data_IF_782270111138
#
_entry.id   IF_782270111138
#
_cell.length_a   1.000
_cell.length_b   1.000
_cell.length_c   1.000
_cell.angle_alpha   90.00
_cell.angle_beta   90.00
_cell.angle_gamma   90.00
#
_symmetry.space_group_name_H-M   'P 1'
#
loop_
_entity.id
_entity.type
_entity.pdbx_description
1 polymer ?
#
# COMPACT_ATOMS: atom_id res chain seq x y z
N UNK A 1 22.81 -6.52 -9.15
CA UNK A 1 22.51 -5.36 -9.85
C UNK A 1 20.97 -4.95 -9.87
N UNK A 2 20.09 -4.12 -9.26
CA UNK A 2 18.89 -3.45 -9.52
C UNK A 2 18.48 -3.03 -10.67
N UNK A 3 17.93 -3.24 -11.97
CA UNK A 3 17.55 -2.76 -13.13
C UNK A 3 17.39 -1.25 -12.90
N UNK A 4 17.11 -0.81 -14.45
CA UNK A 4 16.55 0.74 -14.59
C UNK A 4 15.07 0.68 -14.14
N UNK A 5 14.43 1.93 -13.70
CA UNK A 5 13.01 1.50 -13.42
C UNK A 5 11.90 1.38 -14.71
N UNK A 6 12.77 1.34 -15.91
CA UNK A 6 11.97 0.92 -17.03
C UNK A 6 12.05 -0.60 -17.13
N UNK A 7 13.31 -1.16 -16.93
CA UNK A 7 13.58 -2.37 -16.53
C UNK A 7 12.31 -3.22 -15.90
N UNK A 8 12.43 -2.76 -14.34
CA UNK A 8 11.58 -3.44 -13.11
C UNK A 8 10.28 -3.00 -13.86
N UNK A 9 9.66 -1.95 -14.75
CA UNK A 9 8.64 -2.15 -15.36
C UNK A 9 8.31 -2.84 -16.18
N UNK A 10 8.88 -3.09 -17.42
CA UNK A 10 8.73 -3.95 -18.23
C UNK A 10 8.75 -5.78 -17.67
N UNK A 11 9.24 -6.07 -16.61
CA UNK A 11 8.80 -7.29 -15.89
C UNK A 11 7.57 -7.36 -15.34
N UNK A 12 6.82 -6.25 -14.63
CA UNK A 12 6.10 -6.62 -13.85
C UNK A 12 4.45 -6.14 -14.77
N UNK A 13 4.53 -5.35 -15.97
CA UNK A 13 3.63 -5.12 -16.63
C UNK A 13 2.64 -6.25 -16.72
N UNK A 14 3.68 -7.41 -17.49
CA UNK A 14 2.48 -8.79 -17.42
C UNK A 14 1.59 -8.89 -16.27
N UNK A 15 2.07 -9.40 -15.12
CA UNK A 15 1.69 -9.63 -13.70
C UNK A 15 0.69 -8.18 -13.27
N UNK A 16 0.43 -7.15 -14.08
CA UNK A 16 -0.02 -6.09 -13.20
C UNK A 16 -1.59 -6.11 -14.37
N UNK A 17 -1.16 -6.44 -15.91
CA UNK A 17 -2.34 -7.20 -17.17
C UNK A 17 -3.08 -7.95 -16.35
N UNK A 18 -2.66 -9.43 -16.07
CA UNK A 18 -3.01 -10.41 -15.24
C UNK A 18 -3.85 -10.09 -14.31
N UNK A 19 -3.87 -9.19 -13.72
CA UNK A 19 -4.47 -8.94 -11.97
C UNK A 19 -5.20 -7.60 -12.05
N UNK A 20 -5.84 -7.33 -13.16
CA UNK A 20 -6.79 -6.05 -13.64
C UNK A 20 -7.95 -6.72 -13.40
N UNK A 21 -8.55 -8.24 -13.24
CA UNK A 21 -9.65 -8.53 -12.41
C UNK A 21 -9.08 -9.09 -10.77
N UNK A 22 -8.34 -8.92 -11.07
CA UNK A 22 -8.19 -9.17 -9.58
C UNK A 22 -8.74 -8.23 -8.00
N UNK A 23 -9.81 -9.06 -7.64
CA UNK A 23 -10.22 -8.75 -6.23
C UNK A 23 -10.29 -8.84 -4.92
N UNK A 24 -9.12 -7.96 -4.20
CA UNK A 24 -8.59 -8.04 -3.21
C UNK A 24 -9.88 -7.50 -1.75
N UNK A 25 -10.73 -8.23 -1.19
CA UNK A 25 -11.96 -7.84 -0.36
C UNK A 25 -10.72 -7.68 0.97
N UNK A 26 -10.79 -6.42 1.78
CA UNK A 26 -9.80 -6.03 2.57
C UNK A 26 -10.45 -5.63 3.91
N UNK A 27 -10.14 -5.79 5.20
CA UNK A 27 -11.19 -5.53 6.53
C UNK A 27 -10.00 -4.32 7.00
N UNK A 28 -11.29 -3.71 7.62
CA UNK A 28 -10.05 -3.18 8.82
C UNK A 28 -9.30 -4.23 9.80
N UNK A 29 -8.24 -4.25 10.63
CA UNK A 29 -7.58 -4.59 11.45
C UNK A 29 -7.16 -3.85 12.63
N UNK A 30 -6.42 -2.67 12.38
CA UNK A 30 -5.97 -2.18 13.47
C UNK A 30 -5.97 -0.62 12.92
N UNK A 31 -6.06 0.48 13.57
CA UNK A 31 -5.45 1.80 13.35
C UNK A 31 -4.24 2.23 14.51
N UNK A 32 -3.44 2.74 13.69
CA UNK A 32 -2.37 4.18 14.53
C UNK A 32 -3.35 5.28 14.31
N UNK A 33 -1.94 6.49 14.89
CA UNK A 33 -2.46 7.79 14.79
C UNK A 33 -2.60 8.39 13.37
N UNK A 34 -2.00 7.92 12.18
CA UNK A 34 -1.53 8.12 10.78
C UNK A 34 -1.81 7.08 10.04
N UNK A 35 -2.07 5.71 10.50
CA UNK A 35 -2.57 4.70 9.02
C UNK A 35 -3.10 3.91 9.75
N UNK A 36 -3.88 2.97 8.89
CA UNK A 36 -4.63 2.15 8.71
C UNK A 36 -4.35 0.65 8.28
N UNK A 37 -4.26 -0.35 9.04
CA UNK A 37 -3.79 -1.57 8.84
C UNK A 37 -5.05 -2.60 8.37
N UNK A 38 -4.86 -2.98 6.90
CA UNK A 38 -5.99 -3.68 6.87
C UNK A 38 -5.46 -5.17 6.88
N UNK A 39 -6.18 -5.80 6.52
CA UNK A 39 -6.43 -7.46 6.52
C UNK A 39 -7.32 -7.93 5.77
N UNK A 40 -6.78 -9.26 4.72
CA UNK A 40 -7.88 -9.85 4.07
C UNK A 40 -9.19 -9.99 4.92
N UNK A 41 -10.04 -10.17 4.01
CA UNK A 41 -11.41 -10.13 4.54
C UNK A 41 -11.56 -12.01 4.70
N UNK A 42 -11.20 -12.69 4.00
CA UNK A 42 -11.06 -14.52 4.23
C UNK A 42 -10.11 -15.09 3.83
N UNK A 43 -9.80 -16.18 3.78
CA UNK A 43 -8.28 -17.15 3.54
C UNK A 43 -8.08 -16.88 1.82
N UNK A 44 -9.25 -17.23 0.80
CA UNK A 44 -9.29 -16.89 -0.39
C UNK A 44 -8.43 -15.96 -0.51
N UNK A 45 -8.78 -14.35 -0.44
CA UNK A 45 -7.80 -13.38 -0.44
C UNK A 45 -6.82 -13.47 -0.11
N UNK A 46 -6.26 -14.23 1.40
CA UNK A 46 -5.17 -14.06 1.67
C UNK A 46 -4.22 -14.76 0.58
N UNK A 47 -4.55 -16.04 0.10
CA UNK A 47 -3.78 -16.54 -0.83
C UNK A 47 -3.77 -15.80 -2.00
N UNK A 48 -4.43 -15.27 -2.85
CA UNK A 48 -4.60 -14.60 -3.49
C UNK A 48 -3.69 -13.36 -3.54
N UNK A 49 -3.70 -12.52 -2.99
CA UNK A 49 -2.35 -11.62 -2.21
C UNK A 49 -0.92 -12.53 -2.18
N UNK A 50 -1.03 -13.59 -1.45
CA UNK A 50 0.27 -14.09 -1.30
C UNK A 50 1.04 -14.70 -2.83
N UNK A 51 0.14 -15.11 -3.50
CA UNK A 51 0.19 -15.21 -4.53
C UNK A 51 0.60 -14.17 -5.93
N UNK A 52 -0.07 -13.23 -5.15
CA UNK A 52 0.32 -11.91 -6.39
C UNK A 52 1.72 -11.42 -6.19
N UNK A 53 1.88 -11.26 -4.62
CA UNK A 53 3.04 -10.91 -3.84
C UNK A 53 4.10 -11.70 -4.20
N UNK A 54 4.21 -13.16 -4.39
CA UNK A 54 5.32 -13.90 -4.87
C UNK A 54 5.58 -13.67 -6.65
N UNK A 55 4.72 -13.46 -7.14
CA UNK A 55 4.89 -13.39 -8.53
C UNK A 55 5.70 -12.43 -9.02
N UNK A 56 5.18 -11.03 -8.05
CA UNK A 56 5.67 -9.78 -8.11
C UNK A 56 6.99 -9.83 -8.16
N UNK A 57 7.77 -10.90 -6.65
CA UNK A 57 9.19 -10.95 -6.01
C UNK A 57 9.88 -12.06 -7.57
N UNK A 58 9.08 -12.81 -7.92
CA UNK A 58 9.69 -13.82 -8.95
C UNK A 58 10.12 -12.56 -10.20
N UNK A 59 9.12 -11.91 -10.94
CA UNK A 59 9.39 -11.12 -12.06
C UNK A 59 10.10 -9.49 -10.96
N UNK A 60 10.51 -9.26 -10.42
CA UNK A 60 11.59 -8.00 -10.24
C UNK A 60 12.51 -9.12 -10.11
N UNK A 61 12.87 -9.99 -9.36
CA UNK A 61 14.15 -10.60 -8.60
C UNK A 61 14.35 -10.10 -7.14
N UNK A 62 13.88 -9.05 -6.47
CA UNK A 62 13.78 -7.97 -5.43
C UNK A 62 12.47 -9.25 -4.31
N UNK A 63 13.74 -9.66 -3.17
CA UNK A 63 12.84 -9.77 -2.17
C UNK A 63 11.98 -8.67 -1.86
N UNK A 64 11.07 -8.92 -1.05
CA UNK A 64 9.81 -7.81 -1.00
C UNK A 64 10.40 -8.03 1.13
N UNK A 65 10.89 -7.39 1.76
CA UNK A 65 11.47 -7.22 3.23
C UNK A 65 10.52 -6.83 4.02
N UNK A 66 9.21 -6.55 3.82
CA UNK A 66 8.33 -5.70 4.04
C UNK A 66 6.98 -6.76 4.81
N UNK A 67 7.22 -6.52 5.84
CA UNK A 67 6.48 -7.59 6.39
C UNK A 67 4.60 -7.83 5.90
N UNK A 68 4.11 -8.89 5.66
CA UNK A 68 2.67 -9.02 5.25
C UNK A 68 1.62 -7.75 5.54
N UNK A 69 1.74 -7.30 7.01
CA UNK A 69 1.07 -5.91 7.33
C UNK A 69 1.70 -4.86 6.85
N UNK A 70 2.80 -4.00 6.56
CA UNK A 70 2.96 -3.04 6.16
C UNK A 70 3.19 -3.29 4.48
N UNK A 71 2.88 -4.00 4.06
CA UNK A 71 1.79 -3.80 2.70
C UNK A 71 0.25 -3.86 2.38
N UNK A 72 -0.29 -4.17 3.60
CA UNK A 72 -1.84 -3.85 4.03
C UNK A 72 -1.94 -2.88 4.72
N UNK A 73 -0.67 -1.53 4.45
CA UNK A 73 -1.39 -0.16 5.41
C UNK A 73 -1.28 0.95 4.77
N UNK A 74 -2.69 1.73 4.64
CA UNK A 74 -3.04 3.00 4.21
C UNK A 74 -3.23 4.09 5.00
N UNK A 75 -1.64 4.83 4.61
CA UNK A 75 -1.73 5.81 5.58
C UNK A 75 -2.02 7.27 4.86
N UNK A 76 -2.88 8.20 6.27
CA UNK A 76 -3.65 9.01 6.05
C UNK A 76 -3.34 10.11 6.69
N UNK A 77 -2.19 10.22 7.70
CA UNK A 77 -1.45 11.43 7.99
C UNK A 77 -0.23 11.01 7.62
N UNK A 78 0.32 12.49 8.12
CA UNK A 78 2.31 12.40 8.21
C UNK A 78 2.16 13.21 9.70
N UNK A 79 3.36 12.49 11.06
CA UNK A 79 3.65 13.52 12.27
C UNK A 79 4.68 13.79 11.50
N UNK A 80 4.64 15.36 11.32
CA UNK A 80 5.57 16.37 11.23
C UNK A 80 6.01 16.99 12.52
N UNK A 81 5.49 16.64 13.76
CA UNK A 81 5.98 16.37 15.19
C UNK A 81 5.75 15.49 16.25
N UNK A 82 6.72 15.00 17.28
CA UNK A 82 6.00 14.39 17.99
C UNK A 82 5.58 15.00 18.79
N UNK A 83 4.29 13.94 19.16
CA UNK A 83 3.52 14.38 20.21
C UNK A 83 4.32 14.42 21.59
N UNK A 84 4.90 15.36 22.22
CA UNK A 84 5.62 15.25 23.38
C UNK A 84 4.94 15.41 24.47
N UNK A 85 5.32 15.13 25.73
CA UNK A 85 4.58 16.10 27.48
C UNK A 85 4.18 14.70 28.10
N UNK A 86 3.83 14.62 28.86
CA UNK A 86 3.15 13.99 30.46
C UNK A 86 1.70 13.15 29.32
N UNK A 87 0.88 14.04 28.54
CA UNK A 87 -0.23 13.60 28.14
C UNK A 87 -0.38 13.16 26.50
N UNK A 88 1.24 12.85 26.20
CA UNK A 88 1.05 12.20 24.77
C UNK A 88 0.83 11.00 24.94
N UNK A 89 1.38 10.11 25.57
CA UNK A 89 0.53 8.54 25.32
C UNK A 89 -0.97 8.63 25.43
N UNK A 90 -1.42 9.18 26.42
CA UNK A 90 -3.10 9.52 26.58
C UNK A 90 -3.71 9.98 25.30
N UNK A 91 -3.24 11.29 25.17
CA UNK A 91 -3.76 11.36 23.28
C UNK A 91 -3.80 10.53 22.68
N UNK A 92 -2.72 9.93 22.29
CA UNK A 92 -2.60 8.94 21.42
C UNK A 92 -3.59 7.59 21.62
N UNK A 93 -3.23 7.26 22.63
CA UNK A 93 -4.80 6.41 22.95
C UNK A 93 -6.01 6.66 22.59
N UNK A 94 -6.05 7.69 22.87
CA UNK A 94 -8.01 8.39 23.10
C UNK A 94 -8.14 8.57 21.43
N UNK A 95 -6.90 9.27 20.85
CA UNK A 95 -7.43 8.84 19.08
C UNK A 95 -7.19 7.88 18.28
N UNK A 96 -6.73 7.07 18.79
CA UNK A 96 -6.47 5.52 18.45
C UNK A 96 -7.70 5.03 18.67
N UNK A 97 -8.22 5.21 19.83
CA UNK A 97 -9.61 4.61 20.08
C UNK A 97 -11.17 4.85 19.37
N UNK A 98 -10.82 6.43 19.14
CA UNK A 98 -11.91 7.30 18.07
C UNK A 98 -11.81 6.65 16.88
N UNK A 99 -10.19 6.63 16.44
CA UNK A 99 -10.30 6.38 15.11
C UNK A 99 -11.05 4.76 14.82
N UNK A 100 -10.79 3.88 15.57
CA UNK A 100 -10.86 2.53 15.60
C UNK A 100 -12.22 2.39 15.42
N UNK A 101 -12.75 3.27 16.75
CA UNK A 101 -14.59 3.22 16.80
C UNK A 101 -15.21 3.61 15.84
N UNK A 102 -14.83 4.31 14.72
CA UNK A 102 -15.23 5.31 13.98
C UNK A 102 -15.06 4.24 12.35
N UNK A 103 -14.27 3.44 12.33
CA UNK A 103 -13.33 2.11 11.48
C UNK A 103 -14.72 1.37 11.99
N UNK A 104 -14.64 1.31 13.37
CA UNK A 104 -15.24 -0.71 13.02
C UNK A 104 -17.18 -0.51 13.21
N UNK A 105 -17.55 1.10 13.16
CA UNK A 105 -18.49 1.43 12.66
C UNK A 105 -19.76 1.37 11.51
N UNK A 106 -18.36 2.00 11.12
CA UNK A 106 -18.36 2.83 9.38
C UNK A 106 -18.01 1.77 8.45
N UNK A 107 -16.89 1.04 8.93
CA UNK A 107 -15.85 0.32 7.96
C UNK A 107 -16.31 -1.21 7.20
N UNK A 108 -17.11 -1.05 6.31
CA UNK A 108 -17.26 -2.68 6.39
C UNK A 108 -16.13 -3.57 5.69
N UNK A 109 -16.06 -4.32 4.57
CA UNK A 109 -15.10 -4.35 3.22
C UNK A 109 -15.08 -4.02 2.51
N UNK A 110 -14.07 -3.09 2.63
CA UNK A 110 -13.30 -2.83 1.18
C UNK A 110 -12.76 -3.79 -0.18
N UNK A 111 -13.05 -3.17 -1.07
CA UNK A 111 -12.82 -3.48 -2.67
C UNK A 111 -11.85 -3.03 -2.86
N UNK A 112 -10.36 -3.69 -2.82
CA UNK A 112 -9.37 -3.62 -3.68
C UNK A 112 -9.09 -4.29 -5.10
N UNK A 113 -8.85 -2.75 -6.26
CA UNK A 113 -9.05 -3.77 -7.37
C UNK A 113 -7.74 -3.24 -8.64
N UNK A 114 -7.59 -3.95 -9.50
CA UNK A 114 -6.61 -3.27 -10.65
C UNK A 114 -5.06 -3.05 -9.91
N UNK A 115 -4.93 -3.40 -8.79
CA UNK A 115 -2.85 -3.06 -8.24
C UNK A 115 -2.55 -2.32 -9.75
N UNK A 116 -2.01 -1.34 -9.09
CA UNK A 116 -1.20 0.02 -10.41
C UNK A 116 0.37 0.07 -10.05
N UNK A 117 1.65 -0.04 -10.95
CA UNK A 117 2.50 0.63 -10.78
C UNK A 117 2.75 2.37 -10.74
N UNK A 118 2.78 2.30 -9.27
CA UNK A 118 2.99 3.98 -9.28
C UNK A 118 4.79 4.24 -8.78
N UNK A 119 4.82 5.47 -9.28
CA UNK A 119 6.04 6.54 -9.24
C UNK A 119 5.85 7.95 -7.96
N UNK A 120 6.12 7.39 -6.90
CA UNK A 120 6.11 8.47 -5.81
C UNK A 120 6.91 9.87 -5.90
N UNK A 121 6.06 10.73 -6.38
CA UNK A 121 7.11 12.00 -6.56
C UNK A 121 7.53 12.73 -5.12
N UNK A 122 6.24 12.47 -4.35
CA UNK A 122 6.21 12.83 -3.20
C UNK A 122 5.61 12.07 -2.22
N UNK A 123 5.17 12.58 -0.56
CA UNK A 123 4.74 11.75 0.20
C UNK A 123 2.61 11.68 -0.10
N UNK A 124 2.58 12.91 -0.80
CA UNK A 124 1.26 12.84 -1.55
C UNK A 124 0.45 12.63 -2.33
N UNK A 125 1.50 12.61 -3.65
CA UNK A 125 1.74 12.91 -5.42
C UNK A 125 2.77 11.39 -5.59
N UNK A 126 1.62 10.95 -6.61
CA UNK A 126 2.35 10.09 -7.94
C UNK A 126 2.25 10.22 -8.70
N UNK A 127 3.28 9.67 -9.98
CA UNK A 127 2.87 10.06 -11.38
C UNK A 127 2.50 8.35 -12.13
N UNK A 128 1.58 8.42 -12.46
CA UNK A 128 1.84 7.07 -13.32
C UNK A 128 2.87 6.82 -14.16
N UNK A 129 3.53 5.29 -14.08
CA UNK A 129 5.03 5.29 -14.40
C UNK A 129 5.17 5.25 -15.57
N UNK A 130 3.84 5.20 -16.44
CA UNK A 130 3.59 5.51 -18.18
C UNK A 130 3.96 6.89 -18.44
N UNK A 131 3.70 7.89 -17.16
CA UNK A 131 3.58 8.90 -17.54
C UNK A 131 5.18 9.68 -17.05
N UNK A 132 5.73 8.99 -16.26
CA UNK A 132 7.32 9.64 -15.53
C UNK A 132 8.12 8.76 -16.51
N UNK A 133 8.44 7.66 -17.49
CA UNK A 133 8.42 7.21 -18.59
C UNK A 133 9.13 8.58 -19.85
N UNK A 134 7.47 9.05 -20.38
CA UNK A 134 7.29 10.17 -21.05
C UNK A 134 8.03 11.51 -21.18
N UNK A 135 7.96 11.44 -19.76
CA UNK A 135 8.76 13.20 -18.99
C UNK A 135 10.20 12.59 -19.55
N UNK A 136 10.85 11.75 -18.90
CA UNK A 136 12.20 11.71 -18.88
C UNK A 136 12.66 11.35 -20.91
N UNK A 137 11.89 10.66 -21.66
CA UNK A 137 12.14 10.73 -22.88
C UNK A 137 12.24 11.98 -23.55
N UNK A 138 11.22 13.05 -23.16
CA UNK A 138 10.70 14.22 -23.93
C UNK A 138 11.81 15.34 -22.84
N UNK A 139 12.62 14.91 -22.19
CA UNK A 139 13.92 15.78 -21.70
C UNK A 139 14.99 15.58 -22.22
N UNK A 140 15.50 14.93 -23.37
CA UNK A 140 16.45 14.19 -24.17
C UNK A 140 16.82 14.97 -25.43
#
# INVERSE_FOLDING_TARGET
>A
MAGSPLQVHRRLVPLFYASAWTYLPMRFERADCTSITLAPAGPGCARALAAWLRAAEEATGIRNMAMGKEVLTLNFAFEVFPVEGENAAQVRRDMVRQVTSLLDKEWGVMEFTAPKLACWQTRTSYVPLEAATALKEGAS
#
